data_IF_793136205576
#
_entry.id   IF_793136205576
#
_cell.length_a   1.000
_cell.length_b   1.000
_cell.length_c   1.000
_cell.angle_alpha   90.00
_cell.angle_beta   90.00
_cell.angle_gamma   90.00
#
_symmetry.space_group_name_H-M   'P 1'
#
loop_
_entity.id
_entity.type
_entity.pdbx_description
1 polymer ?
#
# COMPACT_ATOMS: atom_id res chain seq x y z
N UNK A 1 26.16 16.84 -31.12
CA UNK A 1 25.22 16.78 -29.99
C UNK A 1 24.32 15.34 -30.31
N UNK A 2 24.35 14.47 -29.97
CA UNK A 2 23.56 13.02 -29.41
C UNK A 2 22.55 12.88 -28.54
N UNK A 3 21.66 13.42 -28.65
CA UNK A 3 20.91 13.37 -27.52
C UNK A 3 19.94 12.04 -27.14
N UNK A 4 20.43 11.62 -26.01
CA UNK A 4 20.11 10.16 -25.62
C UNK A 4 19.07 10.54 -24.95
N UNK A 5 18.16 9.44 -26.12
CA UNK A 5 16.60 9.51 -25.75
C UNK A 5 16.80 8.55 -24.44
N UNK A 6 16.39 8.72 -23.20
CA UNK A 6 16.37 7.93 -21.98
C UNK A 6 14.12 7.53 -21.87
N UNK A 7 14.88 6.20 -22.57
CA UNK A 7 13.04 5.68 -22.52
C UNK A 7 13.24 5.63 -20.90
N UNK A 8 12.69 5.94 -20.26
CA UNK A 8 12.18 5.57 -19.08
C UNK A 8 10.82 4.48 -19.18
N UNK A 9 11.40 3.34 -18.90
CA UNK A 9 10.04 2.26 -19.03
C UNK A 9 9.40 2.48 -17.60
N UNK A 10 8.36 3.36 -17.87
CA UNK A 10 7.04 3.50 -16.87
C UNK A 10 6.75 1.59 -16.80
N UNK A 11 7.23 1.45 -15.42
CA UNK A 11 6.48 -0.22 -14.93
C UNK A 11 5.61 0.37 -13.92
N UNK A 12 4.18 0.51 -14.68
CA UNK A 12 3.05 0.55 -14.27
C UNK A 12 2.79 -1.26 -13.91
N UNK A 13 3.19 -0.89 -12.16
CA UNK A 13 2.78 -2.06 -11.64
C UNK A 13 1.32 -2.55 -11.75
N UNK A 14 1.49 -3.53 -12.61
CA UNK A 14 0.02 -4.52 -12.33
C UNK A 14 0.15 -5.13 -11.09
N UNK A 15 0.18 -4.34 -9.83
CA UNK A 15 0.01 -5.03 -8.77
C UNK A 15 -0.60 -6.35 -7.79
N UNK A 16 -1.50 -6.73 -8.91
CA UNK A 16 -2.74 -7.31 -8.76
C UNK A 16 -1.91 -9.03 -9.51
N UNK A 17 -1.00 -9.11 -9.83
CA UNK A 17 -0.97 -10.63 -10.65
C UNK A 17 -0.01 -11.68 -9.58
N UNK A 18 0.02 -11.31 -8.86
CA UNK A 18 0.86 -11.78 -7.54
C UNK A 18 0.32 -13.26 -6.95
N UNK A 19 -0.71 -13.81 -7.35
CA UNK A 19 -1.43 -14.89 -6.27
C UNK A 19 -0.80 -16.42 -7.24
N UNK A 20 -0.38 -15.98 -8.49
CA UNK A 20 0.08 -17.44 -8.75
C UNK A 20 1.87 -18.03 -8.84
N UNK A 21 2.12 -18.38 -7.64
CA UNK A 21 3.58 -19.07 -7.35
C UNK A 21 3.34 -19.43 -5.93
N UNK A 22 2.95 -19.86 -5.09
CA UNK A 22 3.56 -20.57 -3.83
C UNK A 22 3.73 -22.18 -4.15
N UNK A 23 4.38 -22.70 -4.64
CA UNK A 23 4.86 -24.13 -4.75
C UNK A 23 5.40 -24.78 -3.63
N UNK A 24 4.34 -25.56 -2.56
CA UNK A 24 5.42 -25.82 -1.49
C UNK A 24 6.09 -27.09 -1.99
N UNK A 25 7.39 -26.66 -2.17
CA UNK A 25 8.65 -28.16 -2.02
C UNK A 25 8.59 -28.38 -1.01
N UNK A 26 7.79 -30.03 -1.05
CA UNK A 26 8.12 -31.13 -0.26
C UNK A 26 9.89 -31.33 -0.05
N UNK A 27 9.73 -31.04 1.59
CA UNK A 27 10.99 -31.84 2.02
C UNK A 27 10.76 -32.97 2.89
N UNK A 28 11.79 -34.06 2.16
CA UNK A 28 11.83 -35.12 2.44
C UNK A 28 12.74 -35.14 3.49
N UNK A 29 12.32 -35.88 4.82
CA UNK A 29 13.20 -36.21 6.05
C UNK A 29 13.85 -36.77 5.77
N UNK A 30 15.02 -36.89 6.24
CA UNK A 30 16.08 -38.12 6.66
C UNK A 30 16.64 -37.79 7.79
N UNK A 31 16.44 -38.65 8.62
CA UNK A 31 17.08 -38.82 10.07
C UNK A 31 18.38 -39.50 10.25
N UNK A 32 19.33 -38.91 10.92
CA UNK A 32 20.25 -39.88 11.68
C UNK A 32 20.34 -39.08 12.91
N UNK A 33 20.22 -39.83 13.54
CA UNK A 33 20.95 -39.98 14.83
C UNK A 33 22.30 -39.90 15.68
N UNK A 34 22.80 -38.86 16.39
CA UNK A 34 23.98 -38.87 17.15
C UNK A 34 23.81 -37.39 18.70
N UNK A 35 24.13 -38.58 19.49
CA UNK A 35 23.90 -38.33 21.18
C UNK A 35 25.23 -37.46 21.16
N UNK A 36 25.18 -36.59 22.66
CA UNK A 36 26.00 -36.49 23.83
C UNK A 36 25.96 -35.37 24.11
N UNK A 37 24.82 -34.74 25.00
CA UNK A 37 25.89 -34.20 26.63
C UNK A 37 26.90 -33.05 26.70
N UNK A 38 26.32 -32.01 27.18
CA UNK A 38 27.24 -31.92 28.56
C UNK A 38 26.80 -30.00 29.22
N UNK A 39 26.30 -30.06 30.29
CA UNK A 39 26.34 -28.89 31.01
C UNK A 39 27.48 -28.16 31.14
N UNK A 40 26.98 -26.79 31.62
CA UNK A 40 27.42 -26.20 32.60
C UNK A 40 26.58 -24.98 32.81
N UNK A 41 26.02 -24.89 34.22
CA UNK A 41 25.43 -24.06 35.13
C UNK A 41 26.27 -23.14 35.35
N UNK A 42 26.38 -21.26 35.39
CA UNK A 42 27.20 -20.44 36.47
C UNK A 42 25.98 -19.36 36.53
N UNK A 43 25.88 -18.95 37.55
CA UNK A 43 25.02 -18.06 38.06
C UNK A 43 26.05 -16.78 38.71
N UNK A 44 25.62 -15.60 38.23
CA UNK A 44 26.24 -14.70 39.93
C UNK A 44 25.37 -13.06 39.22
N UNK A 45 24.22 -12.50 39.29
CA UNK A 45 23.82 -12.02 40.79
C UNK A 45 24.70 -10.30 40.27
N UNK A 46 23.66 -9.41 39.92
CA UNK A 46 22.90 -8.07 41.12
C UNK A 46 24.25 -7.03 40.14
N UNK A 47 23.98 -6.06 39.98
CA UNK A 47 23.95 -4.67 40.81
C UNK A 47 22.55 -3.70 39.36
N UNK A 48 21.92 -2.78 40.47
CA UNK A 48 20.95 -2.09 40.19
C UNK A 48 22.13 -0.73 39.87
N UNK A 49 21.62 0.09 38.90
CA UNK A 49 21.63 1.58 39.28
C UNK A 49 20.66 2.42 37.97
N UNK A 50 19.74 2.89 38.62
CA UNK A 50 18.62 4.04 38.13
C UNK A 50 19.21 4.91 37.67
N UNK A 51 18.70 5.92 36.68
CA UNK A 51 18.75 6.76 36.31
C UNK A 51 17.46 7.01 34.81
N UNK A 52 16.35 7.66 35.23
CA UNK A 52 15.60 9.08 35.04
C UNK A 52 15.42 9.12 33.42
N UNK A 53 14.36 8.23 32.64
CA UNK A 53 13.37 8.91 32.05
C UNK A 53 13.81 10.36 30.74
N UNK A 54 13.89 10.47 29.82
CA UNK A 54 13.10 11.68 29.01
C UNK A 54 12.34 10.68 28.12
N UNK A 55 11.05 11.20 28.50
CA UNK A 55 9.63 10.47 27.57
C UNK A 55 9.83 11.64 26.42
N UNK A 56 10.09 11.30 25.19
CA UNK A 56 10.02 12.13 24.38
C UNK A 56 8.91 11.57 23.28
N UNK A 57 7.48 12.39 23.72
CA UNK A 57 5.77 12.32 23.08
C UNK A 57 6.05 12.71 21.68
N UNK A 58 6.83 12.47 20.85
CA UNK A 58 6.52 12.20 19.42
C UNK A 58 5.12 11.76 18.68
N UNK A 59 4.40 13.15 19.64
CA UNK A 59 2.93 13.28 18.83
C UNK A 59 2.70 13.73 17.51
N UNK A 60 2.43 12.45 16.57
CA UNK A 60 2.53 12.51 15.03
C UNK A 60 1.28 13.12 14.93
N UNK A 61 0.85 14.18 14.77
CA UNK A 61 0.04 14.85 14.66
C UNK A 61 -0.10 14.99 13.29
N UNK A 62 -0.04 13.77 12.01
CA UNK A 62 -0.84 14.41 10.97
C UNK A 62 -2.13 14.47 10.90
N UNK A 63 -2.53 16.02 11.07
CA UNK A 63 -3.94 16.09 10.35
C UNK A 63 -3.08 17.70 9.64
N UNK A 64 -2.86 17.44 8.22
CA UNK A 64 -3.00 17.89 7.09
C UNK A 64 -4.41 17.84 6.75
N UNK A 65 -5.12 19.31 6.92
CA UNK A 65 -6.30 19.67 6.66
C UNK A 65 -6.14 20.65 5.32
N UNK A 66 -5.88 19.61 4.32
CA UNK A 66 -6.19 19.89 3.12
C UNK A 66 -7.88 19.72 2.68
N UNK A 67 -7.95 21.01 2.62
CA UNK A 67 -9.18 21.33 2.27
C UNK A 67 -8.99 20.90 0.26
N UNK A 68 -10.06 19.96 0.25
CA UNK A 68 -10.22 19.94 -1.58
C UNK A 68 -10.12 21.16 -2.11
N UNK A 69 -9.79 21.47 -2.95
CA UNK A 69 -9.65 23.11 -3.71
C UNK A 69 -9.43 22.81 -5.03
N UNK A 70 -10.62 23.44 -5.55
CA UNK A 70 -10.60 23.79 -7.10
C UNK A 70 -11.53 22.58 -7.48
N UNK A 71 -11.81 22.56 -9.12
CA UNK A 71 -13.11 22.05 -9.82
C UNK A 71 -12.80 20.52 -9.91
N UNK A 72 -13.50 19.42 -9.55
CA UNK A 72 -13.42 18.13 -8.96
C UNK A 72 -14.20 17.27 -10.70
N UNK A 73 -13.75 16.22 -10.49
CA UNK A 73 -14.30 15.56 -11.47
C UNK A 73 -14.64 13.85 -10.62
N UNK A 74 -15.70 12.84 -10.48
CA UNK A 74 -16.19 11.78 -10.05
C UNK A 74 -15.59 10.58 -10.95
N UNK A 75 -14.39 9.77 -10.45
CA UNK A 75 -14.23 9.01 -11.08
C UNK A 75 -14.22 7.05 -10.33
N UNK A 76 -14.82 6.54 -10.88
CA UNK A 76 -14.93 5.17 -10.27
C UNK A 76 -15.78 3.91 -11.14
N UNK A 77 -16.27 3.15 -10.41
CA UNK A 77 -17.37 2.12 -10.56
C UNK A 77 -18.04 1.55 -9.28
N UNK A 78 -19.45 1.22 -9.59
CA UNK A 78 -19.92 0.53 -8.46
C UNK A 78 -18.63 -0.53 -7.51
N UNK A 79 -18.38 -1.12 -8.82
CA UNK A 79 -16.98 -2.49 -8.15
C UNK A 79 -15.72 -2.24 -7.18
N UNK A 80 -15.07 -0.57 -7.46
CA UNK A 80 -14.37 -0.27 -7.45
C UNK A 80 -14.37 1.19 -6.20
N UNK A 81 -15.49 1.54 -5.72
CA UNK A 81 -15.81 2.77 -5.61
C UNK A 81 -15.83 4.26 -6.21
N UNK A 82 -15.94 5.30 -5.54
CA UNK A 82 -15.80 6.04 -6.49
C UNK A 82 -14.79 7.45 -5.45
N UNK A 83 -14.16 8.36 -5.96
CA UNK A 83 -13.98 9.66 -5.23
C UNK A 83 -13.24 10.53 -6.24
N UNK A 84 -13.72 11.81 -5.82
CA UNK A 84 -13.33 12.85 -6.47
C UNK A 84 -11.55 13.14 -6.73
N UNK A 85 -11.27 13.87 -7.76
CA UNK A 85 -10.07 13.89 -8.62
C UNK A 85 -10.40 15.42 -9.36
N UNK A 86 -9.03 15.94 -9.25
CA UNK A 86 -8.97 17.01 -10.24
C UNK A 86 -9.44 16.79 -11.42
N UNK A 87 -10.13 17.66 -12.00
CA UNK A 87 -11.38 17.96 -13.46
C UNK A 87 -10.27 17.40 -14.38
N UNK A 88 -9.18 18.37 -14.21
CA UNK A 88 -8.23 18.22 -15.57
C UNK A 88 -7.03 17.05 -15.41
N UNK A 89 -7.33 15.73 -14.64
CA UNK A 89 -7.16 14.26 -15.00
C UNK A 89 -7.90 13.93 -15.90
N UNK A 90 -7.12 12.51 -17.07
CA UNK A 90 -7.97 12.02 -17.63
C UNK A 90 -7.58 10.41 -17.54
N UNK A 91 -8.73 10.12 -17.91
CA UNK A 91 -8.49 8.46 -17.91
C UNK A 91 -6.87 7.55 -18.12
N UNK A 92 -6.27 6.88 -17.91
CA UNK A 92 -5.21 5.99 -18.08
C UNK A 92 -5.48 4.84 -18.46
N UNK A 93 -4.87 3.98 -19.06
CA UNK A 93 -5.30 2.70 -19.35
C UNK A 93 -3.44 1.86 -19.62
N UNK A 94 -3.02 1.29 -18.95
CA UNK A 94 -2.32 1.12 -18.94
C UNK A 94 -2.04 -0.66 -20.26
N UNK A 95 -1.56 -0.75 -20.68
CA UNK A 95 -1.38 -2.28 -22.11
C UNK A 95 -1.28 -3.24 -21.52
N UNK A 96 -0.83 -3.39 -20.52
CA UNK A 96 -0.55 -4.47 -19.81
C UNK A 96 -1.52 -4.45 -18.36
N UNK A 97 -2.49 -3.68 -18.01
CA UNK A 97 -3.13 -3.06 -17.19
C UNK A 97 -4.62 -4.53 -16.62
N UNK A 98 -4.88 -5.11 -15.68
CA UNK A 98 -6.08 -5.71 -15.48
C UNK A 98 -7.25 -4.64 -15.54
N UNK A 99 -7.99 -5.31 -14.68
CA UNK A 99 -9.64 -4.18 -14.72
C UNK A 99 -9.67 -3.39 -13.57
N UNK A 100 -8.30 -2.72 -13.19
CA UNK A 100 -8.44 -1.76 -12.54
C UNK A 100 -8.87 -0.11 -13.32
N UNK A 101 -9.12 0.94 -12.32
CA UNK A 101 -9.69 1.96 -12.87
C UNK A 101 -8.45 2.98 -12.89
N UNK A 102 -7.93 3.95 -13.64
CA UNK A 102 -6.61 4.62 -13.61
C UNK A 102 -6.82 5.88 -14.12
N UNK A 103 -6.14 6.98 -13.61
CA UNK A 103 -6.56 8.18 -13.89
C UNK A 103 -5.02 9.07 -13.94
N UNK A 104 -4.37 9.88 -14.73
CA UNK A 104 -3.28 10.41 -14.51
C UNK A 104 -3.39 12.05 -14.68
N UNK A 105 -2.59 12.73 -14.50
CA UNK A 105 -2.71 14.25 -14.70
C UNK A 105 -2.25 14.51 -15.92
N UNK A 106 -1.93 13.92 -16.78
CA UNK A 106 -1.23 13.76 -18.27
C UNK A 106 -0.67 13.61 -18.86
N UNK A 107 0.89 13.72 -17.46
CA UNK A 107 2.12 13.26 -17.67
C UNK A 107 2.42 11.68 -17.42
N UNK A 108 1.53 10.64 -17.49
CA UNK A 108 1.67 9.47 -17.35
C UNK A 108 2.59 9.53 -16.28
N UNK A 109 2.77 9.63 -15.20
CA UNK A 109 4.07 9.74 -13.78
C UNK A 109 3.50 9.33 -12.71
N UNK A 110 2.30 11.11 -12.82
CA UNK A 110 1.42 10.89 -11.58
C UNK A 110 0.17 10.17 -12.07
N UNK A 111 0.00 8.94 -11.27
CA UNK A 111 -1.25 8.07 -11.96
C UNK A 111 -1.91 7.51 -10.25
N UNK A 112 -3.46 7.62 -10.31
CA UNK A 112 -4.30 6.96 -9.23
C UNK A 112 -4.83 6.22 -10.31
N UNK A 113 -4.97 4.89 -9.15
CA UNK A 113 -5.35 3.81 -9.00
C UNK A 113 -6.54 3.61 -8.22
N UNK A 114 -8.02 2.77 -8.82
CA UNK A 114 -8.81 1.96 -7.93
C UNK A 114 -9.06 0.65 -8.16
N UNK A 115 -8.67 -0.31 -6.84
CA UNK A 115 -9.24 -1.78 -7.38
C UNK A 115 -9.87 -1.72 -6.11
N UNK A 116 -10.62 -3.47 -5.98
CA UNK A 116 -11.34 -3.88 -4.82
C UNK A 116 -10.95 -5.86 -5.25
N UNK A 117 -10.59 -6.00 -4.05
CA UNK A 117 -10.46 -7.62 -3.58
C UNK A 117 -11.97 -8.53 -3.02
N UNK A 118 -12.12 -9.40 -3.46
CA UNK A 118 -13.21 -10.20 -3.11
C UNK A 118 -12.10 -11.53 -1.99
N UNK A 119 -13.07 -12.03 -1.27
CA UNK A 119 -12.22 -12.97 -0.43
C UNK A 119 -11.83 -14.28 -1.83
N UNK A 120 -12.80 -14.77 -2.53
CA UNK A 120 -12.11 -15.89 -3.62
C UNK A 120 -10.94 -15.20 -4.62
N UNK A 121 -10.77 -13.90 -5.17
CA UNK A 121 -9.87 -13.31 -5.60
C UNK A 121 -8.57 -12.98 -4.54
N UNK A 122 -8.48 -13.12 -3.51
CA UNK A 122 -7.68 -12.75 -1.93
C UNK A 122 -6.37 -14.25 -2.40
N UNK A 123 -7.12 -15.14 -2.91
CA UNK A 123 -6.98 -16.65 -2.29
C UNK A 123 -6.14 -16.77 -1.45
N UNK A 124 -6.83 -17.06 -0.26
CA UNK A 124 -6.12 -16.92 1.53
C UNK A 124 -5.88 -18.73 1.30
N UNK A 125 -5.00 -18.42 2.02
CA UNK A 125 -3.75 -19.98 2.92
C UNK A 125 -4.80 -20.65 3.54
N UNK A 126 -4.33 -21.73 4.42
CA UNK A 126 -4.50 -22.35 4.98
C UNK A 126 -4.70 -22.05 6.88
N UNK A 127 -6.05 -21.07 6.89
CA UNK A 127 -5.99 -20.32 8.82
C UNK A 127 -5.82 -18.90 8.11
N UNK A 128 -5.66 -18.80 6.82
CA UNK A 128 -6.05 -16.72 6.79
C UNK A 128 -7.56 -16.36 6.78
N UNK A 129 -7.97 -15.19 7.14
CA UNK A 129 -8.48 -14.74 7.54
C UNK A 129 -8.99 -13.75 6.21
N UNK A 130 -9.67 -13.02 5.76
CA UNK A 130 -9.75 -12.25 4.61
C UNK A 130 -10.18 -10.70 5.66
N UNK A 131 -9.06 -9.84 5.10
CA UNK A 131 -8.60 -8.21 6.16
C UNK A 131 -8.00 -7.48 5.46
N UNK A 132 -8.39 -6.07 5.24
CA UNK A 132 -7.40 -5.40 5.19
C UNK A 132 -5.69 -5.68 5.82
N UNK A 133 -6.03 -6.20 6.79
CA UNK A 133 -4.70 -6.04 7.49
C UNK A 133 -3.79 -7.44 6.99
N UNK A 134 -4.51 -8.14 6.56
CA UNK A 134 -3.52 -9.27 5.37
C UNK A 134 -3.03 -8.59 4.18
N UNK A 135 -4.16 -8.21 3.26
CA UNK A 135 -4.20 -7.81 2.37
C UNK A 135 -2.82 -6.75 2.15
N UNK A 136 -2.61 -5.43 3.13
CA UNK A 136 -1.73 -4.61 3.40
C UNK A 136 -0.40 -5.47 4.13
N UNK A 137 -0.12 -6.59 4.77
CA UNK A 137 0.78 -6.80 4.78
C UNK A 137 1.52 -7.57 3.25
N UNK A 138 1.00 -8.31 2.66
CA UNK A 138 0.94 -9.21 0.96
C UNK A 138 1.81 -8.46 0.94
N UNK A 139 1.01 -6.86 0.69
CA UNK A 139 1.47 -5.84 -0.75
C UNK A 139 2.88 -5.65 -0.07
N UNK A 140 2.62 -5.06 1.32
CA UNK A 140 4.33 -5.04 2.31
C UNK A 140 5.67 -5.70 1.75
N UNK A 141 5.31 -6.97 2.00
CA UNK A 141 6.15 -8.07 1.91
C UNK A 141 6.22 -8.25 0.10
N UNK A 142 5.86 -7.54 -0.98
CA UNK A 142 5.84 -7.47 -1.91
C UNK A 142 7.37 -6.62 -2.57
N UNK A 143 6.87 -5.33 -1.80
CA UNK A 143 7.90 -3.97 -1.69
C UNK A 143 8.70 -4.41 -1.24
N UNK A 144 9.10 -5.15 -0.09
CA UNK A 144 9.86 -5.91 0.65
C UNK A 144 11.25 -6.18 -0.12
N UNK A 145 10.65 -7.12 -1.25
CA UNK A 145 11.42 -7.85 -2.33
C UNK A 145 11.70 -7.47 -2.93
N UNK A 146 11.43 -6.34 -3.47
CA UNK A 146 11.94 -5.01 -4.99
C UNK A 146 13.33 -4.57 -4.52
N UNK A 147 14.13 -4.77 -5.57
CA UNK A 147 15.41 -4.04 -5.24
C UNK A 147 15.46 -2.62 -5.70
N UNK A 148 14.47 -2.07 -6.50
CA UNK A 148 13.69 -1.08 -6.45
C UNK A 148 13.46 0.16 -5.37
N UNK A 149 13.12 -0.56 -4.41
CA UNK A 149 12.77 0.28 -3.23
C UNK A 149 13.74 0.67 -2.48
N UNK A 150 13.59 2.25 -1.81
CA UNK A 150 14.50 2.73 -1.24
C UNK A 150 13.48 2.71 0.20
N UNK A 151 12.65 3.39 0.53
CA UNK A 151 12.19 3.15 1.77
C UNK A 151 10.38 2.51 1.39
N UNK A 152 10.20 1.68 2.67
CA UNK A 152 9.29 1.56 2.75
C UNK A 152 8.48 1.89 4.46
N UNK A 153 7.35 1.85 4.44
CA UNK A 153 6.36 2.11 5.92
C UNK A 153 5.06 1.98 5.51
N UNK A 154 4.43 0.84 6.82
CA UNK A 154 3.00 1.46 6.78
C UNK A 154 2.78 2.82 8.20
N UNK A 155 1.49 3.29 7.74
CA UNK A 155 0.95 4.01 8.60
C UNK A 155 -0.85 3.73 8.77
N UNK A 156 -1.67 4.19 9.98
CA UNK A 156 -3.05 3.80 10.03
C UNK A 156 -3.15 5.61 9.20
N UNK A 157 -4.93 5.06 8.49
CA UNK A 157 -5.31 6.37 7.60
C UNK A 157 -6.56 5.94 7.78
N UNK A 158 -7.76 6.99 7.74
CA UNK A 158 -9.00 6.85 7.48
C UNK A 158 -9.60 7.44 6.36
N UNK A 159 -10.10 6.43 5.28
CA UNK A 159 -10.95 6.75 3.92
C UNK A 159 -12.18 6.44 4.13
N UNK A 160 -12.96 8.12 4.31
CA UNK A 160 -14.52 7.86 4.41
C UNK A 160 -14.87 7.75 5.39
N UNK A 161 -14.58 7.57 6.37
CA UNK A 161 -14.76 7.13 7.66
C UNK A 161 -14.33 5.75 7.79
N UNK A 162 -13.62 5.12 7.00
CA UNK A 162 -13.20 3.65 7.39
C UNK A 162 -11.54 3.08 7.41
N UNK A 163 -11.19 2.98 8.75
CA UNK A 163 -9.94 2.36 8.58
C UNK A 163 -9.16 2.01 8.29
N UNK A 164 -8.21 2.18 7.59
CA UNK A 164 -7.21 1.71 6.79
C UNK A 164 -5.77 2.02 6.82
N UNK A 165 -5.07 0.59 5.80
CA UNK A 165 -3.75 0.71 6.31
C UNK A 165 -2.55 1.01 5.04
N UNK A 166 -2.35 2.51 5.45
CA UNK A 166 -1.61 2.90 4.20
C UNK A 166 -0.48 2.48 3.97
N UNK A 167 0.13 1.89 3.11
CA UNK A 167 1.62 1.72 2.84
C UNK A 167 1.99 2.63 1.93
N UNK A 168 3.32 3.12 2.36
CA UNK A 168 4.31 4.22 2.06
C UNK A 168 5.46 4.04 1.06
N UNK A 169 5.74 3.67 0.08
CA UNK A 169 7.35 3.50 -0.70
C UNK A 169 7.81 4.81 -1.22
N UNK A 170 9.07 5.17 -0.71
CA UNK A 170 9.59 5.66 -2.02
C UNK A 170 10.53 4.76 -2.45
N UNK A 171 10.71 5.33 -4.08
CA UNK A 171 11.42 4.26 -4.98
C UNK A 171 13.30 4.93 -5.47
N UNK A 172 13.67 4.45 -5.39
CA UNK A 172 15.23 4.74 -6.24
C UNK A 172 15.26 5.98 -6.93
N UNK A 173 14.07 5.81 -7.90
CA UNK A 173 14.26 6.91 -9.05
C UNK A 173 13.55 7.82 -7.96
N UNK A 174 13.16 8.29 -7.01
CA UNK A 174 12.26 9.40 -6.26
C UNK A 174 10.74 9.14 -6.99
N UNK A 175 10.18 8.33 -7.19
CA UNK A 175 8.98 8.26 -6.92
C UNK A 175 8.30 8.08 -5.91
N UNK A 176 7.24 8.09 -5.64
CA UNK A 176 6.29 7.91 -4.47
C UNK A 176 5.53 6.83 -5.15
N UNK A 177 5.23 5.89 -4.44
CA UNK A 177 3.71 5.04 -4.67
C UNK A 177 3.06 5.00 -2.76
N UNK A 178 2.32 5.15 -2.66
CA UNK A 178 1.29 5.34 -1.26
C UNK A 178 0.08 4.26 -1.96
N UNK A 179 -0.63 3.05 -0.65
CA UNK A 179 -1.18 2.73 -1.06
C UNK A 179 -2.33 2.78 0.44
N UNK A 180 -3.71 2.74 -0.21
CA UNK A 180 -4.74 3.10 1.36
C UNK A 180 -5.15 1.23 0.91
N UNK A 181 -5.19 0.56 1.97
CA UNK A 181 -6.12 -0.93 1.87
C UNK A 181 -7.17 -0.34 3.25
N UNK A 182 -8.18 -0.61 2.78
CA UNK A 182 -9.34 -0.87 3.74
C UNK A 182 -10.43 -1.76 3.50
N UNK A 183 -11.37 -1.92 4.25
CA UNK A 183 -12.54 -3.12 3.97
C UNK A 183 -13.72 -1.81 4.36
N UNK A 184 -14.99 -2.08 3.34
CA UNK A 184 -16.22 -1.83 3.71
C UNK A 184 -16.80 -3.15 2.85
N UNK A 185 -18.13 -3.65 3.89
CA UNK A 185 -18.76 -4.65 3.46
C UNK A 185 -18.36 -5.69 3.31
N UNK A 186 -17.95 -6.42 2.08
CA UNK A 186 -17.41 -7.96 1.76
C UNK A 186 -16.63 -7.77 1.25
N UNK A 187 -16.01 -7.07 0.31
CA UNK A 187 -14.61 -6.12 -0.02
C UNK A 187 -13.77 -5.34 0.56
N UNK A 188 -12.42 -5.35 -0.14
CA UNK A 188 -11.13 -4.52 0.23
C UNK A 188 -10.94 -3.91 -0.60
N UNK A 189 -11.04 -2.74 -0.67
CA UNK A 189 -10.75 -1.39 -1.89
C UNK A 189 -9.13 -1.44 -1.42
N UNK A 190 -8.67 -1.04 -2.13
CA UNK A 190 -7.34 -0.70 -3.14
C UNK A 190 -7.57 0.83 -3.59
N UNK A 191 -6.87 1.58 -3.35
CA UNK A 191 -6.47 3.03 -3.51
C UNK A 191 -4.91 3.44 -3.89
N UNK A 192 -4.44 3.54 -4.85
CA UNK A 192 -2.59 3.90 -4.71
C UNK A 192 -2.61 5.14 -5.85
N UNK A 193 -1.69 5.61 -6.11
CA UNK A 193 -1.55 6.94 -6.18
C UNK A 193 0.21 6.69 -6.46
N UNK A 194 0.67 6.67 -7.65
CA UNK A 194 2.14 6.80 -7.82
C UNK A 194 2.69 8.09 -8.67
N UNK A 195 3.71 8.84 -7.91
CA UNK A 195 4.22 10.22 -8.72
C UNK A 195 5.55 10.71 -8.62
N UNK A 196 5.19 11.85 -7.93
CA UNK A 196 5.92 12.95 -7.35
C UNK A 196 5.13 13.36 -5.92
N UNK A 197 6.16 13.89 -5.33
CA UNK A 197 5.76 14.27 -3.43
C UNK A 197 4.65 15.26 -3.74
N UNK A 198 4.67 16.33 -4.69
CA UNK A 198 3.65 17.76 -4.65
C UNK A 198 2.44 17.14 -4.58
N UNK A 199 2.49 16.35 -6.00
CA UNK A 199 1.13 16.01 -6.77
C UNK A 199 0.59 14.90 -5.47
N UNK A 200 0.81 14.49 -4.96
CA UNK A 200 0.60 13.18 -3.73
C UNK A 200 0.52 13.99 -2.60
N UNK A 201 0.82 15.17 -2.29
CA UNK A 201 0.18 15.89 -1.15
C UNK A 201 -1.29 16.74 -2.04
N UNK A 202 -1.21 16.67 -3.05
CA UNK A 202 -2.67 17.52 -3.41
C UNK A 202 -3.89 16.43 -3.21
N UNK A 203 -3.56 14.88 -3.73
CA UNK A 203 -4.17 13.72 -3.91
C UNK A 203 -4.42 13.00 -2.55
N UNK A 204 -4.30 13.25 -1.30
CA UNK A 204 -4.39 12.93 0.00
C UNK A 204 -5.78 12.94 0.34
N UNK A 205 -5.89 13.90 0.36
CA UNK A 205 -7.02 15.12 0.81
C UNK A 205 -8.63 13.96 0.05
N UNK A 206 -8.25 13.95 -1.53
CA UNK A 206 -9.46 13.66 -2.18
C UNK A 206 -9.56 12.35 -1.65
N UNK A 207 -8.79 11.18 -1.87
CA UNK A 207 -8.62 9.99 -1.44
C UNK A 207 -9.34 10.01 0.16
N UNK A 208 -8.99 10.44 0.90
CA UNK A 208 -9.13 10.12 2.48
C UNK A 208 -10.77 10.59 2.76
N UNK A 209 -11.41 11.69 2.00
CA UNK A 209 -12.05 12.69 2.27
C UNK A 209 -13.73 12.22 1.55
N UNK A 210 -13.33 11.44 -0.16
CA UNK A 210 -14.24 11.96 -0.76
C UNK A 210 -15.08 10.19 -1.80
N UNK A 211 -14.23 9.33 -0.98
CA UNK A 211 -14.62 7.90 -1.14
C UNK A 211 -15.69 7.17 -0.88
N UNK A 212 -16.88 7.13 -2.06
CA UNK A 212 -17.91 6.11 -1.42
C UNK A 212 -18.51 5.13 -2.34
N UNK A 213 -19.11 4.34 -1.95
CA UNK A 213 -19.91 3.38 -3.21
C UNK A 213 -21.07 3.89 -4.04
N UNK A 214 -21.30 5.16 -3.69
CA UNK A 214 -22.38 5.80 -4.14
C UNK A 214 -21.72 6.73 -5.53
N UNK A 215 -22.28 7.14 -6.43
CA UNK A 215 -21.58 7.40 -7.71
C UNK A 215 -21.39 8.84 -7.60
N UNK A 216 -22.77 9.41 -7.11
CA UNK A 216 -22.92 10.89 -6.40
C UNK A 216 -22.00 11.44 -5.18
N UNK A 217 -21.82 10.78 -4.74
CA UNK A 217 -21.17 11.40 -3.64
C UNK A 217 -21.92 11.09 -2.23
N UNK A 218 -21.27 11.15 -1.11
CA UNK A 218 -21.80 11.16 0.12
C UNK A 218 -22.62 12.42 0.02
N UNK A 219 -23.42 12.27 0.24
CA UNK A 219 -24.07 13.81 0.45
C UNK A 219 -23.60 14.38 2.37
N UNK A 220 -22.81 15.24 2.30
CA UNK A 220 -22.44 15.85 3.49
C UNK A 220 -23.29 16.93 3.92
#
# INVERSE_FOLDING_TARGET
>A
MKKRLVLCTVTALSIFSLVACINPSKRNSQQSSGTSSSSNKVKKTLSSSSSEEESSNEKSQSSSEGKVTGTTQRVGSSDYGYIDIPSNWIRFRDVNGGDDIQYTDGSGYNIITLNALTEEKAKLGPGETFTANLVANRLASHWQDSQDVEKLWGAKATVSGNEAYQLNVIMKSGQYVITWVFQSGEKIYLIAFEGDKETLGTIIPYVEETWSLDKKGSAL
#
